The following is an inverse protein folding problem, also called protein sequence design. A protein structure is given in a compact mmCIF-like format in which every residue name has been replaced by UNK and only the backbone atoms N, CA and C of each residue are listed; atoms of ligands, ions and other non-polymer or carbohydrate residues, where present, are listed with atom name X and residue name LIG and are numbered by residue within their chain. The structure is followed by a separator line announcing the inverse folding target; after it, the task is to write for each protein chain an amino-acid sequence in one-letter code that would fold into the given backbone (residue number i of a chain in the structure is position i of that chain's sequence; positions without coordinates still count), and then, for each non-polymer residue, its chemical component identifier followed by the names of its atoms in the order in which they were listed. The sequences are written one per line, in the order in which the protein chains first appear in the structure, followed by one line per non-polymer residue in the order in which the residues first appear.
data_IF_717078100851
#
_entry.id   IF_717078100851
#
_cell.length_a   1.000
_cell.length_b   1.000
_cell.length_c   1.000
_cell.angle_alpha   90.00
_cell.angle_beta   90.00
_cell.angle_gamma   90.00
#
_symmetry.space_group_name_H-M   'P 1'
#
loop_
_entity.id
_entity.type
_entity.pdbx_description
1 polymer ?
#
# COMPACT_ATOMS: atom_id res chain seq x y z
N UNK A 1 -7.97 -37.35 5.44
CA UNK A 1 -7.59 -36.81 4.51
C UNK A 1 -8.90 -36.41 3.84
N UNK A 2 -9.23 -35.03 3.32
CA UNK A 2 -10.87 -35.12 2.46
C UNK A 2 -10.07 -34.89 0.92
N UNK A 3 -11.15 -35.43 0.18
CA UNK A 3 -10.90 -35.07 -0.89
C UNK A 3 -10.70 -33.75 -1.89
N UNK A 4 -11.01 -32.41 -0.98
CA UNK A 4 -10.78 -31.54 -1.14
C UNK A 4 -9.37 -30.59 -1.24
N UNK A 5 -8.08 -31.52 -1.00
CA UNK A 5 -7.14 -30.90 -1.15
C UNK A 5 -6.24 -31.52 -2.40
N UNK A 6 -7.00 -32.39 -3.21
CA UNK A 6 -6.70 -32.60 -4.68
C UNK A 6 -7.20 -31.70 -6.05
N UNK A 7 -8.05 -31.10 -5.58
CA UNK A 7 -8.83 -30.38 -6.36
C UNK A 7 -8.48 -28.79 -6.77
N UNK A 8 -7.58 -28.33 -5.36
CA UNK A 8 -7.06 -26.82 -5.24
C UNK A 8 -6.13 -26.81 -5.45
N UNK A 9 -4.98 -27.33 -6.31
CA UNK A 9 -3.38 -27.08 -6.78
C UNK A 9 -2.41 -26.16 -5.33
N UNK A 10 -3.29 -26.25 -4.42
CA UNK A 10 -2.40 -26.21 -3.54
C UNK A 10 -1.23 -26.08 -3.07
N UNK A 11 0.16 -25.75 -3.80
CA UNK A 11 1.79 -26.46 -3.24
C UNK A 11 1.37 -25.21 -2.05
N UNK A 12 1.58 -25.98 -1.06
CA UNK A 12 1.52 -25.62 0.28
C UNK A 12 3.44 -25.55 0.49
N UNK A 13 3.52 -23.97 0.02
CA UNK A 13 5.00 -23.39 0.58
C UNK A 13 4.66 -23.68 2.22
N UNK A 14 5.27 -25.07 2.55
CA UNK A 14 5.46 -25.27 3.79
C UNK A 14 6.64 -24.65 4.89
N UNK A 15 7.50 -23.67 3.99
CA UNK A 15 8.84 -22.90 4.45
C UNK A 15 8.51 -21.52 5.69
N UNK A 16 7.38 -21.19 5.47
CA UNK A 16 7.42 -19.78 6.47
C UNK A 16 6.88 -19.83 7.45
N UNK A 17 6.47 -21.47 8.26
CA UNK A 17 6.25 -21.44 9.56
C UNK A 17 7.51 -22.20 10.69
N UNK A 18 8.48 -22.04 10.19
CA UNK A 18 9.68 -22.12 11.19
C UNK A 18 10.46 -21.16 11.17
N UNK A 19 10.31 -19.89 10.82
CA UNK A 19 11.19 -18.99 11.87
C UNK A 19 10.70 -18.36 13.00
N UNK A 20 9.48 -18.63 13.75
CA UNK A 20 9.09 -18.26 14.68
C UNK A 20 9.55 -19.21 15.95
N UNK A 21 10.21 -20.08 16.03
CA UNK A 21 10.62 -21.31 16.38
C UNK A 21 12.08 -21.85 17.01
N UNK A 22 13.43 -20.32 16.74
CA UNK A 22 14.26 -21.06 17.08
C UNK A 22 14.48 -19.91 18.00
N UNK A 23 14.44 -20.21 18.92
CA UNK A 23 15.31 -19.46 20.59
C UNK A 23 16.47 -18.76 19.72
N UNK A 24 16.52 -17.58 18.78
CA UNK A 24 17.55 -16.17 18.59
C UNK A 24 17.61 -15.99 20.23
N UNK A 25 18.91 -16.34 20.74
CA UNK A 25 19.25 -15.14 21.59
C UNK A 25 19.61 -13.48 20.97
N UNK A 26 18.25 -13.15 21.17
CA UNK A 26 18.36 -11.45 20.77
C UNK A 26 19.58 -10.98 21.70
N UNK A 27 20.33 -10.71 21.02
CA UNK A 27 21.09 -9.63 21.28
C UNK A 27 20.11 -8.25 21.44
N UNK A 28 19.79 -8.17 22.73
CA UNK A 28 18.85 -7.12 23.99
C UNK A 28 19.67 -5.84 23.55
N UNK A 29 19.17 -4.50 22.69
CA UNK A 29 19.98 -3.72 23.19
C UNK A 29 19.92 -3.42 24.50
N UNK A 30 20.79 -3.60 24.83
CA UNK A 30 21.46 -3.79 26.22
C UNK A 30 21.49 -3.02 27.47
N UNK A 31 21.41 -1.59 26.43
CA UNK A 31 21.83 -0.28 27.42
C UNK A 31 20.61 0.82 27.04
N UNK A 32 19.57 0.74 26.69
CA UNK A 32 18.33 1.34 26.84
C UNK A 32 16.66 1.19 27.57
N UNK A 33 17.20 1.94 28.24
CA UNK A 33 16.05 1.86 29.78
C UNK A 33 14.75 2.52 28.94
N UNK A 34 13.83 1.48 28.75
CA UNK A 34 12.33 2.00 27.83
C UNK A 34 11.51 1.33 28.75
N UNK A 35 9.96 2.41 28.13
CA UNK A 35 9.00 1.74 29.12
C UNK A 35 7.95 1.74 27.89
N UNK A 36 6.82 1.03 27.58
CA UNK A 36 5.46 1.54 26.61
C UNK A 36 4.56 1.58 27.45
N UNK A 37 3.75 2.88 27.14
CA UNK A 37 2.88 3.20 27.40
C UNK A 37 1.57 3.53 26.59
N UNK A 38 -0.09 3.13 27.19
CA UNK A 38 -0.64 3.43 26.52
C UNK A 38 -2.00 4.01 27.27
N UNK A 39 -2.67 5.13 26.44
CA UNK A 39 -3.79 6.23 27.38
C UNK A 39 -5.43 5.70 27.19
N UNK A 40 -5.69 5.02 28.02
CA UNK A 40 -7.46 5.38 27.65
C UNK A 40 -7.76 6.57 27.47
N UNK A 41 -8.60 7.28 26.78
CA UNK A 41 -9.42 7.81 27.42
C UNK A 41 -10.70 8.27 26.65
N UNK A 42 -11.60 9.03 27.15
CA UNK A 42 -12.87 8.83 27.17
C UNK A 42 -13.20 9.91 26.08
N UNK A 43 -13.98 9.11 24.44
CA UNK A 43 -14.75 9.90 23.63
C UNK A 43 -15.15 11.21 23.92
N UNK A 44 -15.94 11.12 25.16
CA UNK A 44 -16.55 12.42 25.32
C UNK A 44 -16.08 13.42 26.00
N UNK A 45 -15.42 13.12 27.38
CA UNK A 45 -15.10 14.21 28.27
C UNK A 45 -13.81 14.65 27.88
N UNK A 46 -13.08 13.52 27.02
CA UNK A 46 -10.95 13.91 26.57
C UNK A 46 -10.31 13.34 28.02
N UNK A 47 -10.71 13.17 28.82
CA UNK A 47 -9.96 12.73 29.94
C UNK A 47 -9.71 11.28 30.16
N UNK A 48 -8.22 11.28 30.78
CA UNK A 48 -7.53 10.21 30.89
C UNK A 48 -8.84 8.74 31.67
N UNK A 49 -8.97 7.88 31.33
CA UNK A 49 -9.73 6.86 32.30
C UNK A 49 -8.86 5.87 32.77
N UNK A 50 -7.72 5.91 32.18
CA UNK A 50 -6.79 4.67 32.50
C UNK A 50 -5.71 4.75 31.75
N UNK A 51 -4.08 4.40 32.54
CA UNK A 51 -3.13 4.49 32.17
C UNK A 51 -2.38 3.07 32.34
N UNK A 52 -2.00 2.69 31.62
CA UNK A 52 -1.51 1.18 31.38
C UNK A 52 0.01 1.77 31.05
N UNK A 53 1.74 1.22 31.44
CA UNK A 53 2.67 1.34 31.34
C UNK A 53 3.79 -0.31 31.49
N UNK A 54 4.33 -0.57 30.41
CA UNK A 54 5.32 -1.83 30.90
C UNK A 54 6.73 -1.19 30.46
N UNK A 55 7.65 -1.35 31.48
CA UNK A 55 8.77 -1.03 31.35
C UNK A 55 9.76 -2.38 30.92
N UNK A 56 11.09 -2.35 29.88
CA UNK A 56 11.85 -3.06 29.54
C UNK A 56 12.25 -4.58 30.61
N UNK A 57 11.99 -4.16 31.70
CA UNK A 57 12.09 -5.73 32.81
C UNK A 57 10.89 -5.99 33.01
N UNK A 58 10.00 -5.90 32.40
CA UNK A 58 8.16 -6.56 32.66
C UNK A 58 7.69 -6.16 33.49
N UNK A 59 8.32 -5.07 34.53
CA UNK A 59 7.74 -4.45 35.42
C UNK A 59 6.54 -3.68 35.06
N UNK A 60 5.29 -3.61 35.30
CA UNK A 60 3.89 -3.02 35.14
C UNK A 60 3.39 -2.37 36.14
N UNK A 61 3.00 -1.03 35.23
CA UNK A 61 2.16 0.49 36.03
C UNK A 61 0.44 0.08 35.28
N UNK A 62 -0.31 0.13 36.39
CA UNK A 62 -2.10 0.60 36.15
C UNK A 62 -2.50 1.42 37.06
N UNK A 63 -2.70 2.56 36.47
CA UNK A 63 -3.46 3.27 37.22
C UNK A 63 -3.96 4.22 36.79
N UNK A 64 -4.98 5.26 37.19
CA UNK A 64 -5.44 6.71 36.47
C UNK A 64 -4.22 7.89 36.75
N UNK A 65 -3.51 7.93 37.51
CA UNK A 65 -2.75 9.21 37.94
C UNK A 65 -1.87 9.40 37.16
N UNK A 66 -0.94 10.45 36.64
CA UNK A 66 0.10 11.01 35.38
C UNK A 66 1.54 11.10 36.38
N UNK A 67 0.65 11.72 37.85
CA UNK A 67 2.06 12.04 38.84
C UNK A 67 2.66 10.66 38.83
N UNK A 68 1.72 9.53 39.43
CA UNK A 68 2.20 8.42 39.87
C UNK A 68 3.40 7.33 38.65
N UNK A 69 2.39 7.90 37.47
CA UNK A 69 3.20 7.34 36.56
C UNK A 69 4.62 8.29 36.01
N UNK A 70 4.55 9.62 36.22
CA UNK A 70 6.27 9.79 35.86
C UNK A 70 6.77 9.62 37.41
N UNK A 71 6.57 8.98 38.32
CA UNK A 71 7.71 8.48 39.34
C UNK A 71 7.62 7.52 38.77
N UNK A 72 6.89 6.58 38.12
CA UNK A 72 7.19 4.87 37.75
C UNK A 72 8.18 5.01 36.67
N UNK A 73 8.01 6.13 35.53
CA UNK A 73 9.17 6.41 34.57
C UNK A 73 10.64 7.36 34.89
N UNK A 74 10.98 7.51 35.97
CA UNK A 74 11.78 8.54 36.49
C UNK A 74 13.18 7.96 35.84
N UNK A 75 13.46 6.41 36.09
CA UNK A 75 14.94 6.12 35.52
C UNK A 75 14.82 5.73 34.18
N UNK A 76 13.66 6.17 33.39
CA UNK A 76 13.46 5.88 32.14
C UNK A 76 13.87 6.91 30.85
N UNK A 77 14.95 6.72 30.20
CA UNK A 77 15.06 7.45 29.02
C UNK A 77 14.18 7.60 27.67
N UNK A 78 13.74 6.24 27.33
CA UNK A 78 12.71 6.32 25.81
C UNK A 78 11.11 5.87 26.22
N UNK A 79 10.43 6.60 26.14
CA UNK A 79 8.70 5.90 26.38
C UNK A 79 8.39 5.94 25.05
N UNK A 80 8.15 4.43 24.18
CA UNK A 80 7.95 3.97 23.35
C UNK A 80 5.84 3.64 23.20
N UNK A 81 5.98 3.69 22.41
CA UNK A 81 4.01 3.51 22.55
C UNK A 81 3.54 3.08 21.16
N UNK A 82 2.37 2.80 20.52
CA UNK A 82 1.66 3.08 18.93
C UNK A 82 0.47 3.98 18.85
N UNK A 83 1.11 4.97 18.22
CA UNK A 83 0.77 6.58 17.92
C UNK A 83 0.91 6.83 19.00
N UNK A 84 1.90 6.97 20.25
CA UNK A 84 1.68 7.81 21.13
C UNK A 84 2.59 9.15 20.80
N UNK A 85 3.07 9.52 19.71
CA UNK A 85 3.51 10.93 19.64
C UNK A 85 2.07 12.15 19.38
N UNK A 86 1.27 11.39 18.34
CA UNK A 86 -0.43 12.41 17.90
C UNK A 86 -1.37 12.00 18.78
N UNK A 87 -1.20 10.79 20.31
CA UNK A 87 -2.39 10.35 20.72
C UNK A 87 -1.95 10.82 22.36
N UNK A 88 -1.02 9.28 22.75
CA UNK A 88 -1.01 9.69 24.21
C UNK A 88 -0.31 10.49 24.67
N UNK A 89 0.59 11.51 24.31
CA UNK A 89 1.50 12.52 24.46
C UNK A 89 0.41 13.42 24.40
N UNK A 90 -0.40 13.96 24.17
CA UNK A 90 -1.11 15.07 23.84
C UNK A 90 -2.12 15.20 25.38
N UNK A 91 -2.38 13.43 25.95
CA UNK A 91 -2.89 13.63 27.03
C UNK A 91 -1.98 13.93 28.34
N UNK A 92 -0.75 12.94 28.30
CA UNK A 92 0.16 13.10 29.38
C UNK A 92 0.94 14.32 29.50
N UNK A 93 1.25 15.15 28.12
CA UNK A 93 2.64 16.29 27.82
C UNK A 93 1.67 17.83 27.55
N UNK A 94 0.53 17.61 28.36
CA UNK A 94 -0.41 18.63 27.51
C UNK A 94 0.11 20.26 27.87
N UNK A 95 1.02 19.76 29.53
CA UNK A 95 1.19 21.25 29.93
C UNK A 95 3.06 21.27 30.77
N UNK A 96 3.14 19.99 30.41
CA UNK A 96 4.62 19.71 30.69
C UNK A 96 5.41 19.48 29.97
N UNK A 97 6.90 20.08 29.92
CA UNK A 97 7.97 19.70 29.25
C UNK A 97 8.37 18.26 29.16
N UNK A 98 8.18 17.37 28.09
CA UNK A 98 8.40 16.23 27.82
C UNK A 98 10.13 15.95 27.75
N UNK A 99 10.71 15.30 28.75
CA UNK A 99 12.20 15.51 28.80
C UNK A 99 12.24 13.70 28.22
N UNK A 100 11.84 12.33 28.24
CA UNK A 100 11.55 11.75 27.06
C UNK A 100 11.31 11.85 25.86
N UNK A 101 12.59 10.88 25.41
CA UNK A 101 12.63 10.57 24.04
C UNK A 101 11.29 9.40 23.35
N UNK A 102 10.25 10.41 22.97
CA UNK A 102 9.58 9.34 22.27
C UNK A 102 9.77 8.59 21.46
N UNK A 103 9.36 6.61 21.20
CA UNK A 103 9.52 6.16 20.05
C UNK A 103 8.15 5.19 19.35
N UNK A 104 7.90 5.71 18.28
CA UNK A 104 6.20 5.59 17.80
C UNK A 104 6.23 4.61 16.89
N UNK A 105 5.95 3.07 17.31
CA UNK A 105 6.18 2.08 16.67
C UNK A 105 4.92 2.31 15.41
N UNK A 106 4.24 3.12 15.32
CA UNK A 106 3.29 3.60 14.15
C UNK A 106 3.77 3.66 12.69
N UNK A 107 4.88 4.28 12.89
CA UNK A 107 5.49 4.84 12.08
C UNK A 107 6.37 3.94 11.77
N UNK A 108 6.90 3.52 12.47
CA UNK A 108 8.05 2.36 12.19
C UNK A 108 7.06 1.52 11.13
N UNK A 109 6.42 0.39 11.63
CA UNK A 109 5.65 -0.37 11.36
C UNK A 109 5.86 -0.63 9.70
N UNK A 110 5.47 0.42 8.79
CA UNK A 110 4.90 0.98 7.64
C UNK A 110 6.22 0.52 7.01
N UNK A 111 7.42 1.02 7.84
CA UNK A 111 8.81 1.30 6.81
C UNK A 111 9.57 -0.25 6.86
N UNK A 112 9.20 -0.99 8.29
CA UNK A 112 9.92 -2.05 8.48
C UNK A 112 9.34 -3.46 7.84
N UNK A 113 7.67 -3.18 7.89
CA UNK A 113 6.91 -4.42 7.18
C UNK A 113 5.70 -4.26 6.32
N UNK A 114 6.35 -3.42 5.19
CA UNK A 114 5.93 -2.60 4.17
C UNK A 114 4.80 -3.85 3.32
N UNK A 115 5.00 -5.24 3.46
CA UNK A 115 3.77 -6.46 3.11
C UNK A 115 2.78 -6.19 4.00
N UNK A 116 2.74 -5.74 5.03
CA UNK A 116 1.61 -5.80 6.17
C UNK A 116 0.34 -4.85 5.27
N UNK A 117 -0.81 -5.21 5.50
CA UNK A 117 -1.65 -4.43 4.74
C UNK A 117 -2.49 -3.82 5.75
N UNK A 118 -2.62 -3.90 7.45
CA UNK A 118 -2.58 -3.31 8.13
C UNK A 118 -1.75 -3.29 9.57
N UNK A 119 -1.31 -1.73 9.80
CA UNK A 119 -0.58 -1.18 11.21
C UNK A 119 -0.46 -1.17 12.54
N UNK A 120 -1.98 -1.15 12.58
CA UNK A 120 -2.94 -1.25 13.89
C UNK A 120 -2.82 -2.16 14.94
N UNK A 121 -2.30 -2.33 16.11
CA UNK A 121 -2.11 -3.18 17.10
C UNK A 121 -3.90 -3.75 16.95
N UNK A 122 -3.92 -5.56 16.84
CA UNK A 122 -4.35 -6.25 17.12
C UNK A 122 -5.67 -5.83 18.31
N UNK A 123 -6.75 -5.31 18.58
CA UNK A 123 -7.77 -5.76 19.57
C UNK A 123 -8.19 -7.15 19.48
N UNK A 124 -8.70 -7.59 20.64
CA UNK A 124 -8.60 -9.11 20.72
C UNK A 124 -10.06 -8.97 20.93
N UNK A 125 -10.44 -10.21 20.29
CA UNK A 125 -11.92 -10.17 19.63
C UNK A 125 -13.12 -9.61 20.86
N UNK A 126 -13.86 -9.23 20.43
CA UNK A 126 -14.71 -8.53 21.43
C UNK A 126 -15.69 -9.63 22.07
N UNK A 127 -15.91 -10.70 22.09
CA UNK A 127 -16.24 -12.06 21.89
C UNK A 127 -16.13 -12.49 23.51
N UNK A 128 -14.63 -12.38 23.92
CA UNK A 128 -14.43 -13.02 25.61
C UNK A 128 -14.25 -11.57 26.44
N UNK A 129 -15.41 -12.28 27.09
CA UNK A 129 -15.92 -10.95 28.40
C UNK A 129 -14.97 -10.26 29.09
N UNK A 130 -15.46 -9.37 29.78
CA UNK A 130 -14.95 -8.14 31.20
C UNK A 130 -13.61 -7.69 31.36
N UNK A 131 -12.66 -7.89 30.44
CA UNK A 131 -11.73 -7.37 30.20
C UNK A 131 -11.53 -6.36 29.11
N UNK A 132 -12.32 -5.55 28.49
CA UNK A 132 -12.28 -4.68 27.44
C UNK A 132 -11.56 -3.54 28.40
N UNK A 133 -10.27 -3.44 27.14
CA UNK A 133 -9.85 -1.53 27.18
C UNK A 133 -8.52 -2.27 28.61
N UNK A 134 -7.92 -3.14 28.70
CA UNK A 134 -6.49 -3.12 29.83
C UNK A 134 -5.24 -2.79 29.23
N UNK A 135 -4.80 -1.73 28.98
CA UNK A 135 -4.01 -0.49 28.56
C UNK A 135 -2.80 -1.29 28.79
N UNK A 136 -2.43 -2.13 29.68
CA UNK A 136 -1.45 -2.72 29.81
C UNK A 136 -1.02 -4.08 29.10
N UNK A 137 -2.39 -4.85 28.08
CA UNK A 137 -2.15 -5.47 27.35
C UNK A 137 -2.05 -4.77 26.22
N UNK A 138 -2.06 -3.42 25.89
CA UNK A 138 -1.93 -2.81 24.58
C UNK A 138 -0.39 -2.18 24.89
N UNK A 139 0.06 -2.00 25.76
CA UNK A 139 0.90 -2.16 26.02
C UNK A 139 2.48 -3.24 26.15
N UNK A 140 1.79 -4.49 26.33
CA UNK A 140 2.59 -5.50 26.02
C UNK A 140 2.63 -6.33 24.16
N UNK A 141 1.55 -5.85 23.93
CA UNK A 141 1.32 -5.75 21.98
C UNK A 141 2.51 -4.76 21.33
N UNK A 142 2.42 -3.65 21.98
CA UNK A 142 3.44 -2.69 21.54
C UNK A 142 4.82 -2.57 21.89
N UNK A 143 4.81 -3.61 22.68
CA UNK A 143 6.67 -4.03 23.09
C UNK A 143 6.92 -4.91 22.38
N UNK A 144 6.27 -6.04 21.91
CA UNK A 144 6.65 -7.05 20.79
C UNK A 144 6.27 -6.49 19.92
N UNK A 145 5.99 -5.83 19.23
CA UNK A 145 5.96 -4.50 18.23
C UNK A 145 7.31 -4.16 18.08
N UNK A 146 8.01 -2.96 19.10
CA UNK A 146 9.17 -2.76 19.23
C UNK A 146 10.32 -3.76 18.99
N UNK A 147 10.25 -4.71 19.71
CA UNK A 147 11.10 -5.68 19.94
C UNK A 147 11.32 -6.29 18.46
N UNK A 148 10.22 -6.54 17.45
CA UNK A 148 9.98 -7.35 16.14
C UNK A 148 10.59 -5.98 15.33
N UNK A 149 10.41 -4.76 15.28
CA UNK A 149 10.83 -3.33 14.34
C UNK A 149 12.58 -3.21 14.58
N UNK A 150 13.15 -3.61 16.12
CA UNK A 150 14.39 -3.47 16.07
C UNK A 150 15.17 -4.76 15.80
N UNK A 151 14.42 -5.92 15.81
CA UNK A 151 15.15 -6.93 15.01
C UNK A 151 15.22 -6.97 12.93
N UNK A 152 14.42 -6.62 12.95
CA UNK A 152 13.96 -6.06 11.56
C UNK A 152 14.84 -4.98 10.79
N UNK A 153 14.70 -4.27 11.62
CA UNK A 153 15.78 -2.83 11.67
C UNK A 153 17.67 -3.60 11.48
N UNK A 154 17.70 -4.40 12.34
CA UNK A 154 19.12 -4.80 12.46
C UNK A 154 19.38 -5.95 11.18
N UNK A 155 18.22 -6.68 11.03
CA UNK A 155 18.64 -7.61 9.78
C UNK A 155 18.34 -6.71 8.29
N UNK A 156 18.02 -5.35 8.11
CA UNK A 156 18.66 -4.85 7.31
C UNK A 156 20.54 -4.48 6.95
N UNK A 157 20.72 -4.47 5.72
CA UNK A 157 21.65 -4.55 5.67
C UNK A 157 22.32 -2.48 5.81
N UNK A 158 23.38 -2.76 6.60
CA UNK A 158 24.33 -1.13 6.78
C UNK A 158 23.91 -0.10 5.82
N UNK A 159 23.63 -0.51 4.24
CA UNK A 159 23.68 0.75 3.49
C UNK A 159 22.09 0.97 3.28
N UNK A 160 20.92 0.05 3.73
CA UNK A 160 19.75 0.56 3.87
C UNK A 160 19.39 1.16 4.97
N UNK A 161 19.97 0.63 6.31
CA UNK A 161 19.87 1.43 7.66
C UNK A 161 20.39 3.02 7.23
N UNK A 162 21.33 3.11 6.56
CA UNK A 162 21.93 4.32 6.59
C UNK A 162 21.23 5.32 5.91
N UNK A 163 20.42 4.74 4.70
CA UNK A 163 19.89 5.64 3.58
C UNK A 163 18.72 5.52 4.46
N UNK A 164 17.48 4.63 5.02
CA UNK A 164 16.20 5.27 5.96
C UNK A 164 16.56 6.18 7.03
N UNK A 165 18.02 5.94 7.57
CA UNK A 165 18.07 6.93 8.80
C UNK A 165 18.20 8.66 8.09
N UNK A 166 19.02 8.06 6.88
CA UNK A 166 19.63 9.59 6.25
C UNK A 166 17.92 10.38 5.77
N UNK A 167 17.04 9.89 5.19
CA UNK A 167 15.57 10.27 4.99
C UNK A 167 15.00 10.76 5.99
N UNK A 168 14.86 10.27 7.17
CA UNK A 168 14.25 10.32 8.33
C UNK A 168 14.78 11.26 9.83
N UNK A 169 16.00 11.31 9.22
CA UNK A 169 16.77 11.42 11.21
C UNK A 169 16.22 13.02 11.30
N UNK A 170 15.90 14.32 10.34
CA UNK A 170 15.07 15.09 11.23
C UNK A 170 13.49 15.27 10.97
N UNK A 171 12.95 13.76 11.21
CA UNK A 171 11.86 13.76 11.33
C UNK A 171 11.14 13.36 12.48
N UNK A 172 10.52 14.34 13.49
CA UNK A 172 10.09 14.13 14.89
C UNK A 172 9.82 12.41 14.82
N UNK A 173 8.63 11.82 14.28
CA UNK A 173 8.26 10.75 14.31
C UNK A 173 8.89 9.47 14.16
N UNK A 174 10.76 9.54 13.83
CA UNK A 174 11.48 8.75 13.61
C UNK A 174 12.46 8.70 14.91
N UNK A 175 12.82 10.13 14.71
CA UNK A 175 13.91 10.33 15.58
C UNK A 175 13.87 9.83 17.25
N UNK A 176 13.47 9.48 17.64
CA UNK A 176 13.08 8.89 18.67
C UNK A 176 13.68 7.50 18.46
N UNK A 177 12.94 6.27 17.65
CA UNK A 177 13.41 5.21 17.10
C UNK A 177 15.05 5.19 16.59
N UNK A 178 15.41 6.06 15.62
CA UNK A 178 16.65 6.23 15.07
C UNK A 178 17.69 6.61 16.26
N UNK A 179 17.23 7.02 17.23
CA UNK A 179 17.99 7.22 18.52
C UNK A 179 18.60 6.02 19.39
N UNK A 180 17.22 5.48 19.85
CA UNK A 180 17.30 4.05 20.19
C UNK A 180 17.83 3.00 19.53
N UNK A 181 17.97 2.91 18.35
CA UNK A 181 18.86 1.54 18.05
C UNK A 181 20.30 2.49 17.11
N UNK A 182 20.70 3.33 18.21
CA UNK A 182 21.79 3.95 17.39
C UNK A 182 22.31 4.64 15.63
N UNK A 183 20.91 4.70 15.06
CA UNK A 183 21.37 4.61 13.42
C UNK A 183 22.27 5.91 13.15
N UNK A 184 23.29 5.12 11.73
CA UNK A 184 24.78 6.03 11.64
C UNK A 184 23.38 6.73 10.29
N UNK A 185 23.90 7.64 9.89
CA UNK A 185 23.28 8.60 8.27
C UNK A 185 24.28 9.38 7.88
N UNK A 186 24.39 9.86 6.51
CA UNK A 186 25.22 10.51 5.85
C UNK A 186 24.16 12.04 5.59
N UNK A 187 25.14 13.03 5.36
CA UNK A 187 24.49 14.36 4.28
C UNK A 187 24.61 14.56 2.91
N UNK A 188 25.43 13.55 2.59
CA UNK A 188 25.75 13.91 0.92
C UNK A 188 25.58 12.56 0.52
N UNK A 189 25.19 12.13 -1.01
CA UNK A 189 25.46 11.17 -1.92
C UNK A 189 24.21 10.23 -1.69
N UNK A 190 23.27 10.33 -0.78
CA UNK A 190 21.69 9.95 -0.60
C UNK A 190 21.40 9.64 -2.20
N UNK A 191 21.08 10.44 -3.23
CA UNK A 191 20.66 9.67 -4.85
C UNK A 191 21.75 8.67 -4.79
N UNK A 192 22.74 8.74 -5.10
CA UNK A 192 24.38 8.16 -5.35
C UNK A 192 23.51 6.47 -5.06
N UNK A 193 23.19 6.81 -3.28
CA UNK A 193 23.13 5.23 -2.46
C UNK A 193 21.82 5.00 -3.04
N UNK A 194 20.66 5.46 -3.19
CA UNK A 194 19.09 5.24 -3.67
C UNK A 194 19.15 4.51 -5.21
N UNK A 195 20.06 5.08 -5.83
CA UNK A 195 20.70 4.84 -7.54
C UNK A 195 21.24 2.83 -7.21
N UNK A 196 22.47 2.97 -6.27
CA UNK A 196 22.85 1.74 -6.27
C UNK A 196 22.37 0.80 -5.22
N UNK A 197 21.24 0.58 -4.56
CA UNK A 197 20.47 -0.23 -3.62
C UNK A 197 19.36 -0.23 -4.86
N UNK A 198 19.30 0.25 -5.47
CA UNK A 198 17.30 0.02 -5.92
C UNK A 198 17.82 -0.23 -7.86
N UNK A 199 19.11 -0.41 -7.79
CA UNK A 199 19.45 -1.23 -9.24
C UNK A 199 18.70 -1.51 -10.00
N UNK A 200 17.85 -1.48 -11.29
CA UNK A 200 16.46 -2.68 -11.62
C UNK A 200 15.66 -2.63 -11.56
N UNK A 201 15.18 -1.74 -10.36
CA UNK A 201 14.33 -1.65 -9.55
C UNK A 201 13.25 -0.25 -9.88
N UNK A 202 13.97 0.94 -9.96
CA UNK A 202 13.60 2.06 -10.57
C UNK A 202 14.04 2.88 -11.23
N UNK A 203 13.99 3.43 -12.00
CA UNK A 203 14.05 4.28 -13.24
C UNK A 203 15.41 5.07 -13.03
N UNK A 204 16.43 4.95 -13.46
CA UNK A 204 17.91 5.60 -13.44
C UNK A 204 18.19 7.37 -13.34
N UNK A 205 16.72 7.73 -13.84
CA UNK A 205 16.71 8.93 -14.26
C UNK A 205 15.63 9.94 -13.59
N UNK A 206 15.20 9.25 -12.52
CA UNK A 206 14.28 10.04 -11.59
C UNK A 206 14.40 10.91 -11.06
N UNK A 207 14.40 12.17 -10.65
CA UNK A 207 14.50 12.97 -10.12
C UNK A 207 14.47 12.50 -8.09
N UNK A 208 15.59 12.09 -8.15
CA UNK A 208 15.75 11.52 -6.63
C UNK A 208 15.69 13.15 -5.80
N UNK A 209 16.88 14.14 -6.16
CA UNK A 209 16.96 15.18 -5.55
C UNK A 209 15.96 15.98 -4.83
N UNK A 210 14.76 16.54 -5.41
CA UNK A 210 12.95 16.94 -5.57
C UNK A 210 12.88 15.82 -4.40
N UNK A 211 12.71 14.33 -4.83
CA UNK A 211 12.08 14.08 -3.83
C UNK A 211 12.37 13.80 -2.82
N UNK A 212 13.82 13.75 -2.26
CA UNK A 212 14.60 13.82 -1.15
C UNK A 212 14.06 15.11 -0.09
N UNK A 213 14.19 16.33 -0.87
CA UNK A 213 14.53 17.55 -0.42
C UNK A 213 12.50 17.56 0.23
N UNK A 214 11.76 17.15 -0.81
CA UNK A 214 10.15 17.81 -0.91
C UNK A 214 9.30 16.48 0.21
N UNK A 215 9.68 14.95 0.24
CA UNK A 215 8.95 14.16 0.42
C UNK A 215 9.66 13.12 0.93
N UNK A 216 11.35 13.56 1.99
CA UNK A 216 11.62 12.23 2.61
C UNK A 216 11.26 11.25 3.03
N UNK A 217 9.49 11.62 3.90
CA UNK A 217 8.94 9.99 4.33
C UNK A 217 8.29 9.41 3.29
N UNK A 218 7.78 10.06 2.87
CA UNK A 218 7.42 9.64 1.29
C UNK A 218 7.79 8.33 0.66
N UNK A 219 9.21 8.96 -0.07
CA UNK A 219 10.05 8.32 -0.33
C UNK A 219 10.63 7.29 0.42
N UNK A 220 11.11 7.57 1.80
CA UNK A 220 10.93 5.95 2.78
C UNK A 220 10.61 5.14 2.53
N UNK A 221 9.02 5.62 2.54
CA UNK A 221 7.89 4.52 1.94
C UNK A 221 7.78 3.98 0.90
N UNK A 222 7.85 4.32 -0.01
CA UNK A 222 7.75 4.44 -1.15
C UNK A 222 9.07 3.69 -1.54
N UNK A 223 10.27 3.73 -1.04
CA UNK A 223 11.61 2.74 -1.39
C UNK A 223 11.18 1.41 -0.66
N UNK A 224 10.89 1.31 0.72
CA UNK A 224 10.57 0.01 1.34
C UNK A 224 9.49 -0.86 0.78
N UNK A 225 8.37 0.12 0.04
CA UNK A 225 7.26 -1.05 -0.79
C UNK A 225 8.04 -1.55 -2.03
N UNK A 226 8.80 -0.79 -2.67
CA UNK A 226 9.54 -1.26 -4.21
C UNK A 226 10.31 -2.30 -3.78
N UNK A 227 11.35 -2.47 -2.60
CA UNK A 227 11.83 -3.25 -2.07
C UNK A 227 11.17 -4.77 -1.38
N UNK A 228 10.02 -4.68 -1.01
CA UNK A 228 9.23 -5.86 -1.10
C UNK A 228 9.66 -7.16 -2.12
N UNK A 229 9.60 -8.25 -1.62
CA UNK A 229 9.53 -9.25 -2.12
C UNK A 229 8.12 -9.91 -2.79
N UNK A 230 7.58 -9.37 -2.38
CA UNK A 230 5.87 -9.62 -2.72
C UNK A 230 5.71 -8.72 -3.54
N UNK A 231 5.44 -8.72 -4.95
CA UNK A 231 5.03 -7.63 -5.88
C UNK A 231 3.44 -7.38 -5.70
N UNK A 232 2.59 -7.84 -5.06
CA UNK A 232 1.43 -7.78 -4.98
C UNK A 232 1.19 -6.96 -3.35
N UNK A 233 1.79 -6.36 -2.64
CA UNK A 233 2.31 -5.53 -1.60
C UNK A 233 1.51 -4.31 -1.96
N UNK A 234 0.42 -3.87 -1.29
CA UNK A 234 -0.37 -2.15 -1.87
C UNK A 234 -0.14 -1.19 -0.69
N UNK A 235 0.38 0.03 -1.08
CA UNK A 235 0.26 0.98 -0.06
C UNK A 235 -0.49 0.60 1.54
N UNK A 236 0.04 0.86 2.32
CA UNK A 236 -1.12 0.47 3.41
C UNK A 236 -1.78 1.78 3.59
N UNK A 237 -3.28 1.46 3.95
CA UNK A 237 -3.94 2.49 4.05
C UNK A 237 -3.72 3.38 5.56
N UNK A 238 -3.20 3.25 6.45
CA UNK A 238 -2.56 3.98 6.81
C UNK A 238 -1.44 5.46 6.31
N UNK A 239 -0.80 4.58 5.92
CA UNK A 239 0.52 5.21 4.59
C UNK A 239 -0.21 6.11 3.51
N UNK A 240 -1.22 6.01 2.86
CA UNK A 240 -2.30 6.52 2.35
C UNK A 240 -2.93 7.85 2.71
N UNK A 241 -3.04 7.67 4.28
CA UNK A 241 -3.72 8.43 4.55
C UNK A 241 -2.68 9.89 5.04
N UNK A 242 -1.66 9.09 5.84
CA UNK A 242 -0.74 9.92 6.27
C UNK A 242 0.40 10.52 5.45
N UNK A 243 0.62 10.04 4.15
CA UNK A 243 2.19 10.08 3.33
C UNK A 243 1.14 9.76 1.75
N UNK A 244 -0.02 10.21 1.09
CA UNK A 244 -0.70 9.99 -0.29
C UNK A 244 0.38 10.66 -0.92
N UNK A 245 1.55 11.18 -1.10
CA UNK A 245 2.18 11.25 -1.83
C UNK A 245 2.62 10.04 -2.19
N UNK A 246 2.95 9.11 -1.38
CA UNK A 246 3.66 7.56 -1.96
C UNK A 246 3.45 6.91 -3.44
N UNK A 247 2.18 6.94 -3.18
CA UNK A 247 1.52 6.36 -5.12
C UNK A 247 2.09 7.48 -6.06
N UNK A 248 2.24 8.70 -5.78
CA UNK A 248 2.87 9.30 -6.82
C UNK A 248 4.59 9.43 -6.69
N UNK A 249 5.23 9.26 -5.67
CA UNK A 249 6.46 8.86 -6.12
C UNK A 249 6.76 7.75 -6.35
N UNK A 250 6.14 6.79 -5.98
CA UNK A 250 6.52 5.02 -6.42
C UNK A 250 6.19 5.03 -8.75
N UNK A 251 5.06 6.25 -8.82
CA UNK A 251 4.89 6.27 -10.04
C UNK A 251 6.17 7.45 -11.02
N UNK A 252 6.21 8.14 -9.93
CA UNK A 252 7.84 8.48 -10.53
C UNK A 252 9.02 7.46 -10.88
N UNK A 253 9.13 6.69 -10.02
CA UNK A 253 10.21 5.75 -9.89
C UNK A 253 10.39 4.75 -10.71
N UNK A 254 8.91 4.58 -11.01
CA UNK A 254 8.81 2.87 -11.55
C UNK A 254 7.52 2.97 -12.51
N UNK A 255 6.88 4.02 -13.08
CA UNK A 255 5.53 3.85 -13.95
C UNK A 255 5.88 5.24 -14.73
N UNK A 256 7.16 6.11 -14.81
CA UNK A 256 7.10 7.05 -15.91
C UNK A 256 8.65 6.97 -16.49
N UNK A 257 8.41 6.88 -17.83
CA UNK A 257 9.27 6.72 -18.64
C UNK A 257 10.07 7.68 -18.70
N UNK A 258 11.57 7.88 -18.87
CA UNK A 258 12.94 8.57 -18.94
C UNK A 258 12.95 8.65 -20.75
N UNK A 259 13.63 10.04 -20.54
CA UNK A 259 13.67 10.44 -22.09
C UNK A 259 15.11 10.03 -22.82
N UNK A 260 16.05 9.27 -21.80
CA UNK A 260 17.32 8.90 -21.99
C UNK A 260 16.90 7.28 -22.32
N UNK A 261 16.00 6.79 -21.98
CA UNK A 261 16.30 5.22 -21.70
C UNK A 261 16.70 4.83 -20.76
N UNK A 262 16.50 4.05 -19.82
CA UNK A 262 17.39 3.38 -19.11
C UNK A 262 17.11 1.71 -19.12
N UNK A 263 17.81 1.02 -18.52
CA UNK A 263 17.41 -0.38 -18.91
C UNK A 263 16.64 -1.15 -17.98
N UNK A 264 15.95 -0.18 -16.58
CA UNK A 264 14.41 -0.41 -16.49
C UNK A 264 13.25 0.07 -17.20
N UNK A 265 13.46 1.15 -17.86
CA UNK A 265 12.50 1.58 -18.92
C UNK A 265 12.32 0.79 -19.60
N UNK A 266 13.58 -0.25 -20.55
CA UNK A 266 13.41 -0.45 -21.55
C UNK A 266 13.11 -1.91 -21.12
N UNK A 267 12.51 -2.17 -19.98
CA UNK A 267 12.48 -3.72 -19.95
C UNK A 267 11.09 -3.79 -19.12
N UNK A 268 10.64 -3.07 -18.26
CA UNK A 268 9.58 -2.47 -17.72
C UNK A 268 8.33 -1.93 -18.46
N UNK A 269 8.59 -0.88 -18.85
CA UNK A 269 7.90 0.00 -19.16
C UNK A 269 7.26 0.12 -20.78
N UNK A 270 8.35 -0.62 -21.66
CA UNK A 270 8.47 -1.28 -22.95
C UNK A 270 7.21 -2.17 -23.54
N UNK A 271 6.24 -1.62 -24.63
CA UNK A 271 4.98 -2.37 -24.66
C UNK A 271 5.21 -3.57 -25.51
N UNK A 272 6.56 -3.44 -26.49
CA UNK A 272 6.53 -4.75 -27.27
C UNK A 272 7.08 -5.82 -26.23
N UNK A 273 8.34 -5.61 -25.22
CA UNK A 273 8.97 -6.42 -24.28
C UNK A 273 8.11 -7.07 -23.55
N UNK A 274 7.29 -6.25 -22.68
CA UNK A 274 6.03 -6.57 -22.01
C UNK A 274 5.59 -7.55 -22.95
N UNK A 275 4.85 -7.28 -24.25
CA UNK A 275 3.47 -8.43 -24.73
C UNK A 275 4.23 -9.59 -24.67
N UNK A 276 4.89 -9.47 -25.27
CA UNK A 276 6.04 -10.67 -25.26
C UNK A 276 6.10 -11.80 -24.03
N UNK A 277 6.60 -10.98 -23.28
CA UNK A 277 6.43 -11.60 -21.74
C UNK A 277 5.23 -11.86 -20.86
N UNK A 278 4.26 -11.51 -21.17
CA UNK A 278 2.85 -11.66 -20.97
C UNK A 278 1.88 -12.49 -21.79
N UNK A 279 1.93 -12.48 -23.05
CA UNK A 279 0.80 -13.31 -23.92
C UNK A 279 1.76 -13.61 -24.78
N UNK A 280 3.02 -13.75 -25.09
CA UNK A 280 4.08 -14.90 -26.31
C UNK A 280 4.17 -14.05 -27.84
N UNK A 281 3.49 -12.77 -27.42
CA UNK A 281 2.86 -11.93 -29.07
C UNK A 281 4.23 -11.35 -29.43
N UNK A 282 5.36 -11.95 -30.62
CA UNK A 282 6.08 -10.59 -30.95
C UNK A 282 5.96 -9.24 -31.59
N UNK A 283 4.54 -8.89 -32.11
CA UNK A 283 4.16 -7.85 -32.91
C UNK A 283 2.62 -7.60 -32.62
N UNK A 284 2.31 -6.45 -32.18
CA UNK A 284 0.96 -5.56 -32.19
C UNK A 284 0.14 -5.87 -33.59
N UNK A 285 -1.09 -6.37 -33.39
CA UNK A 285 -2.04 -6.55 -34.55
C UNK A 285 -2.05 -5.15 -35.33
N UNK A 286 -2.06 -5.20 -36.56
CA UNK A 286 -2.27 -3.83 -37.53
C UNK A 286 -3.70 -4.04 -38.31
N UNK A 287 -4.17 -2.43 -38.67
CA UNK A 287 -5.41 -2.86 -39.05
C UNK A 287 -4.97 -2.05 -40.48
N UNK A 288 -5.52 -2.73 -41.84
CA UNK A 288 -5.37 -1.54 -42.55
C UNK A 288 -4.07 -0.95 -43.38
N UNK A 289 -2.94 -1.62 -42.21
CA UNK A 289 -1.56 -1.06 -42.40
C UNK A 289 -1.57 -0.69 -41.15
N UNK A 290 -2.02 -0.10 -40.17
CA UNK A 290 -2.14 1.20 -39.08
C UNK A 290 -2.13 -0.14 -37.88
N UNK A 291 -0.61 0.94 -37.04
CA UNK A 291 -0.61 0.12 -36.13
C UNK A 291 -1.44 0.45 -34.74
N UNK A 292 -2.58 0.19 -34.99
CA UNK A 292 -3.78 1.13 -33.99
C UNK A 292 -4.06 0.22 -32.37
N UNK A 293 -3.52 -1.11 -32.17
CA UNK A 293 -3.38 -1.67 -31.37
C UNK A 293 -2.15 -1.09 -30.97
N UNK A 294 -0.95 -0.99 -31.52
CA UNK A 294 0.52 -0.67 -30.21
C UNK A 294 -0.53 1.00 -29.88
N UNK A 295 -0.47 2.12 -30.85
CA UNK A 295 -0.80 3.15 -30.56
C UNK A 295 -1.73 3.25 -29.34
N UNK A 296 -3.39 2.34 -29.21
CA UNK A 296 -3.73 2.35 -28.02
C UNK A 296 -3.68 2.00 -27.07
N UNK A 297 -2.52 0.77 -26.61
CA UNK A 297 -1.44 0.26 -25.64
C UNK A 297 -0.81 1.21 -25.52
N UNK A 298 -0.19 1.93 -26.11
CA UNK A 298 1.00 2.89 -25.77
C UNK A 298 0.80 4.17 -24.94
N UNK A 299 -0.81 4.88 -25.84
CA UNK A 299 -1.39 5.74 -24.79
C UNK A 299 -1.80 5.20 -23.70
N UNK A 300 -2.55 4.29 -23.50
CA UNK A 300 -3.04 3.28 -22.17
C UNK A 300 -1.52 3.77 -21.09
N UNK A 301 -0.76 2.94 -21.31
CA UNK A 301 0.47 3.30 -20.60
C UNK A 301 0.91 4.43 -20.02
N UNK A 302 1.32 5.47 -20.87
CA UNK A 302 1.38 6.76 -21.21
C UNK A 302 0.14 7.19 -19.98
N UNK A 303 -0.82 6.85 -19.58
CA UNK A 303 -1.63 7.26 -18.71
C UNK A 303 -3.13 8.21 -19.84
N UNK A 304 -2.93 8.07 -21.04
CA UNK A 304 -3.96 9.03 -21.76
C UNK A 304 -5.20 8.25 -21.87
N UNK A 305 -6.68 9.36 -21.87
CA UNK A 305 -7.83 8.63 -21.98
C UNK A 305 -7.96 8.96 -23.37
N UNK A 306 -7.87 7.33 -23.66
CA UNK A 306 -8.79 7.34 -25.42
C UNK A 306 -9.94 6.49 -25.45
N UNK A 307 -10.08 6.49 -27.06
CA UNK A 307 -11.58 5.58 -27.13
C UNK A 307 -10.94 4.63 -28.30
N UNK A 308 -11.08 3.60 -28.34
CA UNK A 308 -10.37 2.69 -28.91
C UNK A 308 -11.89 1.81 -29.96
N UNK A 309 -11.53 2.15 -31.11
CA UNK A 309 -12.52 1.39 -32.04
C UNK A 309 -11.58 0.34 -33.44
N UNK A 310 -12.40 -0.80 -32.32
CA UNK A 310 -11.80 -1.71 -33.71
C UNK A 310 -12.94 -2.50 -34.06
N UNK A 311 -12.62 -3.68 -34.67
CA UNK A 311 -13.65 -4.28 -35.62
C UNK A 311 -13.94 -5.77 -34.75
N UNK A 312 -15.00 -6.32 -34.57
CA UNK A 312 -14.87 -7.75 -34.05
C UNK A 312 -13.84 -8.30 -34.30
N UNK A 313 -13.79 -9.07 -33.02
CA UNK A 313 -12.28 -10.14 -32.62
C UNK A 313 -11.03 -9.51 -32.85
N UNK A 314 -11.50 -7.91 -33.38
CA UNK A 314 -9.88 -7.26 -33.77
C UNK A 314 -8.56 -6.81 -32.31
N UNK A 315 -9.07 -7.76 -31.23
CA UNK A 315 -7.95 -7.95 -30.31
C UNK A 315 -8.16 -6.75 -29.16
N UNK A 316 -9.36 -6.03 -29.44
CA UNK A 316 -10.03 -5.22 -28.25
C UNK A 316 -9.18 -4.87 -27.17
N UNK A 317 -9.45 -6.65 -26.55
CA UNK A 317 -9.04 -6.68 -24.67
C UNK A 317 -7.30 -6.46 -24.51
N UNK A 318 -6.40 -6.57 -25.34
CA UNK A 318 -5.47 -6.52 -25.45
C UNK A 318 -4.59 -4.81 -24.86
N UNK A 319 -5.32 -4.11 -25.49
CA UNK A 319 -5.20 -2.76 -25.64
C UNK A 319 -5.45 -2.02 -23.89
N UNK A 320 -5.85 -2.45 -23.31
CA UNK A 320 -6.34 -2.71 -21.66
C UNK A 320 -5.68 -3.58 -20.90
N UNK A 321 -5.62 -4.83 -20.72
CA UNK A 321 -4.94 -5.62 -20.60
C UNK A 321 -3.38 -5.92 -19.83
N UNK A 322 -2.78 -5.87 -21.23
CA UNK A 322 -1.17 -5.05 -21.07
C UNK A 322 -0.80 -4.20 -20.19
N UNK A 323 -1.75 -3.09 -20.45
CA UNK A 323 -1.29 -1.72 -19.45
C UNK A 323 -2.06 -2.19 -18.57
N UNK A 324 -2.66 -2.94 -17.66
CA UNK A 324 -3.11 -2.93 -16.41
C UNK A 324 -1.94 -4.47 -15.90
N UNK A 325 -1.67 -5.00 -16.83
CA UNK A 325 -0.39 -5.96 -16.03
C UNK A 325 0.75 -5.19 -16.00
N UNK A 326 1.25 -4.41 -16.96
CA UNK A 326 2.13 -3.50 -16.54
C UNK A 326 2.10 -2.73 -15.13
N UNK A 327 1.04 -2.02 -15.17
CA UNK A 327 0.59 -0.99 -13.85
C UNK A 327 0.60 -1.95 -12.49
N UNK A 328 -0.05 -3.15 -12.57
CA UNK A 328 -0.07 -4.06 -11.37
C UNK A 328 1.58 -4.30 -10.98
N UNK A 329 2.71 -4.65 -12.07
CA UNK A 329 3.64 -5.06 -11.76
C UNK A 329 4.71 -4.29 -11.34
N UNK A 330 4.26 -2.87 -11.90
CA UNK A 330 5.49 -1.38 -11.65
C UNK A 330 4.90 -0.77 -10.79
N UNK A 331 3.13 -0.42 -10.20
CA UNK A 331 2.82 0.68 -8.94
C UNK A 331 2.02 -0.18 -8.27
N UNK A 332 1.86 -1.37 -8.68
CA UNK A 332 0.90 -2.13 -7.91
C UNK A 332 -0.99 -1.95 -8.53
N UNK A 333 -1.05 -1.07 -9.08
CA UNK A 333 -2.46 -0.46 -9.80
C UNK A 333 -3.36 -1.17 -9.95
N UNK A 334 -4.66 -0.94 -10.08
CA UNK A 334 -5.51 -1.56 -10.07
C UNK A 334 -6.05 -1.02 -11.27
N UNK A 335 -6.63 -1.76 -12.80
CA UNK A 335 -7.78 -1.66 -13.92
C UNK A 335 -8.99 -2.26 -13.06
N UNK A 336 -9.72 -1.23 -12.98
CA UNK A 336 -11.19 -1.45 -13.02
C UNK A 336 -11.92 -1.34 -14.64
N UNK A 337 -12.25 -2.50 -15.27
CA UNK A 337 -13.21 -3.07 -16.33
C UNK A 337 -14.33 -3.37 -16.26
N UNK A 338 -15.66 -2.25 -16.13
CA UNK A 338 -16.85 -1.91 -16.47
C UNK A 338 -17.46 -2.42 -17.75
N UNK A 339 -18.12 -4.12 -17.55
CA UNK A 339 -18.67 -4.82 -18.83
C UNK A 339 -19.93 -4.89 -18.80
N UNK A 340 -20.74 -5.35 -19.38
CA UNK A 340 -22.05 -5.33 -19.20
C UNK A 340 -22.60 -7.28 -19.57
N UNK A 341 -21.79 -7.66 -19.36
CA UNK A 341 -22.02 -9.12 -19.95
C UNK A 341 -20.72 -9.64 -19.31
N UNK A 342 -21.87 -10.75 -18.02
CA UNK A 342 -21.09 -11.32 -16.87
C UNK A 342 -20.89 -12.66 -17.28
N UNK A 343 -20.83 -13.44 -18.62
CA UNK A 343 -20.24 -14.45 -18.99
C UNK A 343 -18.77 -13.50 -19.71
N UNK A 344 -19.06 -12.77 -20.45
CA UNK A 344 -17.55 -11.98 -21.22
C UNK A 344 -16.67 -11.88 -20.03
N UNK A 345 -16.76 -10.89 -18.95
CA UNK A 345 -16.09 -10.88 -18.12
C UNK A 345 -15.31 -12.60 -17.03
N UNK A 346 -16.17 -13.42 -17.35
CA UNK A 346 -15.29 -14.65 -17.00
C UNK A 346 -14.84 -15.24 -17.88
N UNK A 347 -14.99 -15.41 -19.18
CA UNK A 347 -14.13 -16.15 -20.27
C UNK A 347 -13.14 -14.94 -20.46
N UNK A 348 -13.17 -13.76 -20.19
CA UNK A 348 -11.79 -12.96 -19.93
C UNK A 348 -11.02 -13.36 -18.46
N UNK A 349 -11.55 -13.71 -17.61
CA UNK A 349 -10.70 -14.15 -16.71
C UNK A 349 -10.07 -15.60 -16.89
N UNK A 350 -11.45 -16.15 -16.90
CA UNK A 350 -10.89 -17.65 -17.69
C UNK A 350 -9.35 -17.66 -18.59
N UNK A 351 -9.79 -16.83 -19.47
CA UNK A 351 -8.13 -17.26 -20.75
C UNK A 351 -7.51 -16.18 -19.99
N UNK A 352 -6.97 -15.27 -19.46
CA UNK A 352 -5.71 -14.88 -18.92
C UNK A 352 -5.69 -16.15 -18.03
N UNK A 353 -6.09 -16.60 -16.30
CA UNK A 353 -5.58 -17.41 -15.82
C UNK A 353 -5.34 -18.93 -17.14
N UNK A 354 -5.81 -19.12 -18.06
CA UNK A 354 -5.69 -20.37 -18.90
C UNK A 354 -3.68 -20.31 -19.32
N UNK A 355 -3.55 -18.38 -19.84
CA UNK A 355 -2.23 -18.19 -19.84
C UNK A 355 -1.18 -17.94 -18.81
N UNK A 356 -1.82 -18.72 -17.49
CA UNK A 356 -0.58 -18.62 -16.20
C UNK A 356 -0.74 -17.20 -15.51
N UNK A 357 -1.76 -15.95 -16.21
CA UNK A 357 -1.60 -15.24 -15.79
C UNK A 357 -3.30 -14.59 -14.53
N UNK A 358 -2.63 -15.01 -13.44
CA UNK A 358 -3.83 -15.11 -11.93
C UNK A 358 -4.46 -14.05 -11.27
N UNK A 359 -3.93 -12.48 -11.76
CA UNK A 359 -3.87 -11.48 -11.57
C UNK A 359 -5.46 -10.77 -11.84
N UNK A 360 -6.18 -11.14 -12.51
CA UNK A 360 -7.42 -11.05 -13.01
C UNK A 360 -8.65 -11.50 -12.30
N UNK A 361 -9.61 -10.48 -11.77
CA UNK A 361 -10.53 -10.99 -10.85
C UNK A 361 -12.35 -10.54 -11.15
N UNK A 362 -13.20 -11.33 -11.30
CA UNK A 362 -14.08 -10.74 -11.68
C UNK A 362 -15.65 -10.67 -10.45
N UNK A 363 -15.91 -9.55 -10.11
CA UNK A 363 -17.04 -9.49 -9.13
C UNK A 363 -18.47 -8.86 -9.57
N UNK A 364 -19.11 -9.87 -9.95
CA UNK A 364 -20.86 -9.69 -10.45
C UNK A 364 -21.77 -10.40 -9.66
N UNK A 365 -23.08 -10.29 -9.93
CA UNK A 365 -24.05 -10.50 -9.23
C UNK A 365 -24.45 -12.47 -8.97
N UNK A 366 -23.71 -12.71 -10.19
CA UNK A 366 -24.01 -14.21 -10.01
C UNK A 366 -23.09 -14.92 -9.56
N UNK A 367 -21.92 -14.38 -8.49
CA UNK A 367 -21.43 -15.26 -7.86
C UNK A 367 -22.08 -15.75 -6.89
N UNK A 368 -21.38 -16.94 -6.42
CA UNK A 368 -21.54 -17.57 -4.76
C UNK A 368 -21.19 -16.56 -3.54
N UNK A 369 -21.57 -16.70 -2.82
CA UNK A 369 -20.96 -15.35 -1.69
C UNK A 369 -19.40 -16.18 -1.02
N UNK A 370 -19.16 -17.10 -1.23
CA UNK A 370 -17.56 -17.15 -1.15
C UNK A 370 -16.98 -16.98 -2.11
N UNK A 371 -17.07 -17.49 -2.83
CA UNK A 371 -15.91 -16.99 -4.51
C UNK A 371 -16.59 -15.47 -4.30
N UNK A 372 -17.43 -14.63 -4.14
CA UNK A 372 -17.30 -13.48 -4.27
C UNK A 372 -16.09 -12.29 -3.03
N UNK A 373 -16.25 -13.43 -1.64
CA UNK A 373 -15.31 -12.72 -0.74
C UNK A 373 -14.33 -12.70 -1.03
N UNK A 374 -13.83 -14.23 -1.34
CA UNK A 374 -13.08 -14.49 -2.09
C UNK A 374 -12.24 -13.32 -3.21
N UNK A 375 -12.88 -12.75 -4.26
CA UNK A 375 -12.46 -12.13 -4.92
C UNK A 375 -12.44 -11.04 -5.06
N UNK A 376 -13.33 -10.23 -3.28
CA UNK A 376 -13.35 -9.14 -2.97
C UNK A 376 -12.04 -8.78 -2.26
N UNK A 377 -11.34 -9.96 -1.32
CA UNK A 377 -10.43 -9.79 -0.59
C UNK A 377 -8.90 -10.14 -1.25
N UNK A 378 -8.96 -10.61 -2.74
CA UNK A 378 -7.98 -10.93 -3.02
C UNK A 378 -7.62 -9.15 -3.93
N UNK A 379 -8.66 -8.50 -4.26
CA UNK A 379 -8.61 -7.07 -4.11
C UNK A 379 -8.03 -5.96 -3.41
N UNK A 380 -8.72 -6.46 -2.20
CA UNK A 380 -7.75 -5.87 -1.06
C UNK A 380 -6.65 -5.92 -0.78
N UNK A 381 -6.63 -7.01 -0.56
CA UNK A 381 -4.83 -7.67 -0.53
C UNK A 381 -3.67 -6.99 -1.64
N UNK A 382 -4.44 -6.92 -2.32
CA UNK A 382 -3.60 -6.44 -3.74
C UNK A 382 -2.79 -7.51 -4.88
N UNK A 383 -3.99 -8.41 -4.87
CA UNK A 383 -3.40 -9.90 -5.92
C UNK A 383 -3.92 -9.63 -7.20
N UNK A 384 -4.91 -8.47 -6.66
CA UNK A 384 -5.63 -8.20 -8.40
C UNK A 384 -5.36 -6.87 -8.95
N UNK A 385 -4.32 -7.15 -10.31
CA UNK A 385 -4.55 -5.68 -11.18
C UNK A 385 -5.56 -5.20 -11.83
N UNK A 386 -6.16 -6.61 -12.22
CA UNK A 386 -7.05 -6.37 -13.41
C UNK A 386 -8.76 -6.67 -12.44
N UNK A 387 -9.56 -5.94 -12.56
CA UNK A 387 -11.20 -6.28 -11.57
C UNK A 387 -12.14 -5.86 -12.96
N UNK A 388 -13.06 -6.82 -13.14
CA UNK A 388 -14.04 -6.94 -13.74
C UNK A 388 -15.45 -6.97 -13.07
N UNK A 389 -15.93 -5.77 -13.36
CA UNK A 389 -17.18 -5.56 -12.83
C UNK A 389 -18.46 -5.11 -13.76
N UNK A 390 -19.93 -5.28 -13.07
CA UNK A 390 -20.78 -5.00 -13.80
C UNK A 390 -21.19 -3.20 -13.55
N UNK A 391 -21.90 -2.74 -13.99
CA UNK A 391 -22.17 -1.29 -13.81
C UNK A 391 -22.71 -1.25 -12.39
N UNK A 392 -23.96 -2.30 -12.25
CA UNK A 392 -24.77 -1.93 -11.55
C UNK A 392 -23.66 -2.20 -9.79
N UNK A 393 -22.60 -3.29 -9.75
CA UNK A 393 -21.87 -2.82 -8.78
C UNK A 393 -21.42 -1.64 -8.30
N UNK A 394 -21.05 -0.73 -9.30
CA UNK A 394 -20.70 0.68 -8.89
C UNK A 394 -21.68 1.13 -7.92
N UNK A 395 -22.74 0.78 -7.49
CA UNK A 395 -23.62 1.17 -6.33
C UNK A 395 -23.74 0.52 -5.33
N UNK A 396 -22.73 -0.35 -5.16
CA UNK A 396 -22.04 -0.74 -3.99
C UNK A 396 -21.23 -0.28 -2.89
N UNK A 397 -21.47 -0.16 -1.89
CA UNK A 397 -20.96 0.65 -0.87
C UNK A 397 -19.62 -0.30 -0.87
N UNK A 398 -19.61 -1.06 -0.54
CA UNK A 398 -18.35 -2.15 -0.89
C UNK A 398 -17.58 -2.01 -1.37
N UNK A 399 -17.58 -2.12 -2.95
CA UNK A 399 -16.92 -1.99 -4.05
C UNK A 399 -16.11 -0.51 -3.80
N UNK A 400 -17.16 0.74 -3.46
CA UNK A 400 -16.70 2.15 -3.34
C UNK A 400 -15.63 2.00 -2.47
N UNK A 401 -15.45 1.35 -1.17
CA UNK A 401 -14.68 1.16 0.06
C UNK A 401 -13.35 0.73 -1.00
N UNK A 402 -13.37 -0.58 -1.28
CA UNK A 402 -12.23 -1.40 -2.03
C UNK A 402 -11.72 -0.47 -2.93
N UNK A 403 -12.24 0.52 -3.79
CA UNK A 403 -11.31 1.00 -4.77
C UNK A 403 -11.11 2.30 -4.18
N UNK A 404 -11.64 3.37 -3.17
CA UNK A 404 -10.95 3.96 -2.39
C UNK A 404 -9.77 3.74 -1.81
N UNK A 405 -9.74 2.53 -1.31
CA UNK A 405 -8.25 2.14 -0.66
C UNK A 405 -7.62 1.41 -1.58
N UNK A 406 -7.39 1.52 -2.77
CA UNK A 406 -6.68 0.56 -4.02
C UNK A 406 -6.33 2.11 -4.63
N UNK A 407 -4.65 1.95 -5.68
CA UNK A 407 -4.67 2.78 -6.06
C UNK A 407 -4.82 2.37 -7.76
N UNK A 408 -6.41 2.93 -8.05
CA UNK A 408 -6.76 2.59 -9.58
C UNK A 408 -6.16 3.25 -10.07
N UNK A 409 -5.37 2.86 -11.68
CA UNK A 409 -4.94 3.90 -12.05
C UNK A 409 -5.69 3.70 -13.81
N UNK A 410 -7.23 3.54 -14.09
CA UNK A 410 -7.23 3.30 -15.14
C UNK A 410 -9.24 2.83 -14.40
N UNK A 411 -9.99 3.33 -15.24
CA UNK A 411 -10.59 2.96 -15.24
C UNK A 411 -11.48 2.85 -17.19
N UNK A 412 -11.74 1.21 -17.47
CA UNK A 412 -11.89 1.01 -18.99
C UNK A 412 -13.64 0.68 -19.22
N UNK A 413 -14.21 1.30 -19.96
CA UNK A 413 -15.29 0.63 -19.80
C UNK A 413 -15.77 0.14 -21.51
N UNK A 414 -16.19 -1.44 -21.21
CA UNK A 414 -16.37 -2.39 -22.17
C UNK A 414 -17.23 -1.94 -23.24
N UNK A 415 -17.94 -2.66 -23.94
CA UNK A 415 -18.97 -2.36 -24.80
C UNK A 415 -19.75 -1.03 -24.64
N UNK A 416 -18.72 0.38 -25.14
CA UNK A 416 -18.93 1.74 -24.87
C UNK A 416 -20.20 1.96 -25.64
N UNK A 417 -20.99 1.26 -26.90
CA UNK A 417 -22.21 1.17 -27.56
C UNK A 417 -23.26 0.85 -26.63
N UNK A 418 -23.44 0.49 -25.58
CA UNK A 418 -24.30 0.50 -24.78
C UNK A 418 -24.75 1.69 -23.89
N UNK A 419 -23.85 2.95 -23.95
CA UNK A 419 -24.53 4.46 -23.57
C UNK A 419 -25.78 5.05 -24.68
N UNK A 420 -25.34 4.30 -26.20
CA UNK A 420 -26.13 4.87 -26.96
C UNK A 420 -27.37 3.69 -26.97
N UNK A 421 -27.41 2.63 -27.38
CA UNK A 421 -28.10 2.30 -27.51
C UNK A 421 -29.21 1.31 -26.99
N UNK A 422 -28.40 0.41 -25.56
CA UNK A 422 -28.69 -0.03 -24.88
C UNK A 422 -29.40 0.64 -23.20
N UNK A 423 -28.11 1.73 -23.26
CA UNK A 423 -28.51 2.77 -22.08
C UNK A 423 -29.80 3.63 -21.64
N UNK A 424 -30.34 3.43 -22.51
CA UNK A 424 -31.80 4.01 -22.05
C UNK A 424 -32.67 2.88 -21.66
N UNK A 425 -33.09 1.89 -22.46
CA UNK A 425 -34.12 1.35 -22.30
C UNK A 425 -33.51 -0.04 -21.45
N UNK A 426 -32.48 -0.73 -21.25
CA UNK A 426 -31.62 -1.91 -21.01
C UNK A 426 -30.89 -1.46 -19.90
N UNK A 427 -29.94 -0.70 -19.60
CA UNK A 427 -28.97 -0.63 -18.95
C UNK A 427 -28.95 1.19 -18.16
N UNK A 428 -29.64 1.40 -17.56
CA UNK A 428 -29.36 2.73 -16.85
C UNK A 428 -28.44 2.94 -15.93
N UNK A 429 -27.48 1.63 -15.83
CA UNK A 429 -26.24 2.06 -14.53
C UNK A 429 -24.98 2.50 -15.05
N UNK A 430 -24.92 2.37 -16.71
CA UNK A 430 -24.01 2.90 -17.82
C UNK A 430 -23.86 4.53 -17.32
N UNK A 431 -25.39 5.00 -17.41
CA UNK A 431 -25.35 6.29 -17.12
C UNK A 431 -24.87 7.08 -16.16
N UNK A 432 -24.60 5.85 -15.19
CA UNK A 432 -23.85 6.13 -13.25
C UNK A 432 -22.52 6.09 -13.67
N UNK A 433 -21.95 5.56 -14.69
CA UNK A 433 -20.64 5.26 -14.51
C UNK A 433 -19.79 6.50 -14.24
N UNK A 434 -20.19 7.66 -15.11
CA UNK A 434 -19.50 9.08 -15.60
C UNK A 434 -19.79 9.59 -13.93
N UNK A 435 -20.50 9.66 -13.44
CA UNK A 435 -20.93 10.05 -11.88
C UNK A 435 -20.44 9.21 -11.05
N UNK A 436 -19.76 8.05 -11.05
CA UNK A 436 -19.23 7.19 -10.12
C UNK A 436 -17.40 7.66 -10.12
N UNK A 437 -17.00 7.49 -11.60
CA UNK A 437 -15.70 8.51 -11.72
C UNK A 437 -15.60 9.57 -11.35
N UNK A 438 -15.95 10.54 -11.46
CA UNK A 438 -16.12 11.64 -10.60
C UNK A 438 -16.22 12.25 -9.52
N UNK A 439 -16.77 11.15 -8.68
CA UNK A 439 -17.07 11.11 -7.23
C UNK A 439 -15.71 10.45 -6.74
N UNK A 440 -15.28 9.21 -7.28
CA UNK A 440 -13.90 8.66 -6.98
C UNK A 440 -12.68 9.64 -7.40
N UNK A 441 -12.78 10.31 -8.32
CA UNK A 441 -11.28 11.25 -8.70
C UNK A 441 -11.50 12.70 -7.78
N UNK A 442 -12.80 12.99 -7.01
CA UNK A 442 -12.57 13.92 -6.22
C UNK A 442 -12.43 13.76 -4.48
N UNK A 443 -12.80 12.39 -4.30
CA UNK A 443 -12.27 11.88 -3.51
C UNK A 443 -10.95 11.65 -2.97
N UNK A 444 -10.60 10.92 -4.27
CA UNK A 444 -8.82 11.17 -4.25
C UNK A 444 -8.11 12.37 -3.97
N UNK A 445 -8.86 13.45 -5.01
CA UNK A 445 -8.10 14.57 -5.13
C UNK A 445 -8.13 15.34 -4.26
N UNK A 446 -9.43 15.20 -3.36
CA UNK A 446 -9.27 16.41 -2.31
C UNK A 446 -8.21 15.80 -0.82
N UNK A 447 -7.93 14.83 -0.76
CA UNK A 447 -6.71 14.21 0.10
C UNK A 447 -5.65 14.43 -0.15
N UNK A 448 -5.21 14.29 -1.54
CA UNK A 448 -3.69 15.08 -2.63
C UNK A 448 -3.95 17.04 -2.15
N UNK A 449 -4.74 17.53 -2.10
CA UNK A 449 -4.98 19.03 -2.62
C UNK A 449 -4.77 19.74 -1.01
N UNK A 450 -5.70 19.16 -0.32
CA UNK A 450 -5.37 19.70 1.37
C UNK A 450 -4.20 20.21 1.97
N UNK A 451 -3.11 18.48 2.15
CA UNK A 451 -2.18 18.15 1.96
C UNK A 451 -1.09 19.24 0.73
N UNK A 452 -0.81 18.70 -0.03
CA UNK A 452 0.20 18.86 -1.12
C UNK A 452 -0.18 19.46 -2.09
N UNK A 453 -0.76 21.08 -1.84
CA UNK A 453 -0.63 21.62 -3.13
C UNK A 453 0.23 21.61 -4.43
N UNK A 454 1.63 21.36 -3.86
CA UNK A 454 2.59 21.22 -5.57
C UNK A 454 2.48 20.23 -6.25
N UNK A 455 1.99 19.02 -5.83
CA UNK A 455 1.72 18.17 -6.54
C UNK A 455 0.70 18.01 -7.13
N UNK A 456 -0.06 18.97 -7.63
CA UNK A 456 -0.75 18.76 -8.96
C UNK A 456 -0.58 19.08 -9.93
N UNK A 457 -0.96 18.26 -11.19
CA UNK A 457 -0.37 18.59 -12.66
C UNK A 457 -0.88 19.81 -13.10
N UNK A 458 0.53 20.63 -13.19
CA UNK A 458 0.43 21.82 -13.53
C UNK A 458 -0.97 21.29 -15.19
N UNK A 459 -2.03 22.52 -14.90
CA UNK A 459 -2.92 22.51 -15.75
C UNK A 459 -2.52 23.10 -16.51
N UNK A 460 -2.09 22.55 -18.36
CA UNK A 460 -1.95 23.36 -19.25
C UNK A 460 -3.04 24.56 -19.27
N UNK A 461 -2.89 25.74 -19.39
CA UNK A 461 -3.75 26.68 -19.74
C UNK A 461 -3.63 26.64 -21.35
N UNK A 462 -4.69 26.05 -21.71
CA UNK A 462 -4.87 26.70 -23.12
C UNK A 462 -6.03 27.72 -23.28
#
# INVERSE_FOLDING_TARGET
MSIWSKLLGFKKTEDKKNIIGSKTTSVPCSACDYAVVDVEVGLKDHKIHDIGALKHDDTTFHKTSKEELFVFLNDINYICGHNIIHHDAKYLFANDTCHWILVDTLYISPLLFPERPYHRLVKDDKLICEQMNNPVNDCKKAKDLLLDEIACWNLLSKKKRVLFASLLKDKKEFEGFLSMVSAEYIHEGIPKLIKELYAGKICQHADLDMLIEQYPCGLAYALALIDTTDYRSITPGWVLYNYPEVEFIVKLLRHTACHEGCDYCHTQLDILYNLKIFFGYECFRTYEGEPLQERATQAAVEGKSLLAIFPTGGGKSLTFQLPALMAGRSVHGLTVVISPLQSLMKDQVDNLADRGITDAVTINGMLDPITRSLSIQRVQDGEASLLYISPEMLRSKTIERILIARHVVRFVIDEAHCFSSWGHDFRVDYLYIGKFIRKYQQKKNVRIRYRYPALQPRQSKK
#
